data_IF_045071443420
#
_entry.id   IF_045071443420
#
_cell.length_a   1.000
_cell.length_b   1.000
_cell.length_c   1.000
_cell.angle_alpha   90.00
_cell.angle_beta   90.00
_cell.angle_gamma   90.00
#
_symmetry.space_group_name_H-M   'P 1'
#
loop_
_entity.id
_entity.type
_entity.pdbx_description
1 polymer ?
#
# COMPACT_ATOMS: atom_id res chain seq x y z
N UNK A 1 -4.73 7.48 11.56
CA UNK A 1 -4.33 6.26 11.27
C UNK A 1 -4.19 5.72 12.36
N UNK A 2 -3.65 3.99 12.28
CA UNK A 2 -3.08 3.06 13.26
C UNK A 2 -1.51 3.25 12.37
N UNK A 3 -1.10 3.18 11.24
CA UNK A 3 0.18 3.24 10.68
C UNK A 3 0.42 4.58 10.36
N UNK A 4 1.54 4.37 10.13
CA UNK A 4 2.27 5.67 9.44
C UNK A 4 1.87 5.91 8.24
N UNK A 5 2.14 7.16 7.46
CA UNK A 5 1.99 7.68 6.04
C UNK A 5 2.72 6.90 5.55
N UNK A 6 3.81 6.93 6.16
CA UNK A 6 5.39 5.95 5.19
C UNK A 6 4.99 4.42 4.93
N UNK A 7 4.28 3.65 5.95
CA UNK A 7 3.56 2.26 5.82
C UNK A 7 2.84 2.22 4.93
N UNK A 8 1.99 3.17 4.10
CA UNK A 8 0.97 3.16 3.28
C UNK A 8 2.27 3.49 2.34
N UNK A 9 2.42 4.60 1.87
CA UNK A 9 3.30 4.93 0.55
C UNK A 9 4.20 3.92 0.44
N UNK A 10 4.71 3.04 1.22
CA UNK A 10 6.02 1.92 0.55
C UNK A 10 5.10 0.44 0.51
N UNK A 11 3.84 0.64 1.43
CA UNK A 11 3.17 -0.87 0.53
C UNK A 11 2.79 -0.67 -1.24
N UNK A 12 2.59 0.58 -1.20
CA UNK A 12 2.13 0.62 -2.38
C UNK A 12 3.34 0.70 -3.76
N UNK A 13 4.67 1.16 -3.09
CA UNK A 13 5.50 1.47 -3.99
C UNK A 13 6.11 -0.19 -4.15
N UNK A 14 5.72 -0.85 -2.95
CA UNK A 14 6.46 -2.52 -3.23
C UNK A 14 5.44 -2.89 -4.42
N UNK A 15 3.76 -2.74 -4.13
CA UNK A 15 3.54 -3.43 -5.01
C UNK A 15 3.31 -3.34 -6.63
N UNK A 16 3.72 -2.00 -6.61
CA UNK A 16 3.74 -1.48 -8.06
C UNK A 16 5.10 -1.76 -8.82
N UNK A 17 6.43 -2.40 -7.84
CA UNK A 17 7.61 -2.72 -8.48
C UNK A 17 7.56 -4.40 -8.02
N UNK A 18 6.33 -5.01 -7.89
CA UNK A 18 6.74 -6.28 -7.64
C UNK A 18 6.22 -6.81 -9.05
N UNK A 19 7.23 -7.85 -9.56
CA UNK A 19 7.50 -8.97 -10.52
C UNK A 19 7.13 -9.93 -11.07
N UNK A 20 6.91 -10.90 -9.67
CA UNK A 20 6.80 -12.10 -9.78
C UNK A 20 5.12 -12.83 -8.91
N UNK A 21 4.69 -13.35 -9.56
CA UNK A 21 3.52 -13.80 -8.93
C UNK A 21 3.42 -13.66 -7.17
N UNK A 22 4.80 -14.07 -6.68
CA UNK A 22 4.94 -14.68 -5.15
C UNK A 22 5.05 -12.75 -4.63
N UNK A 23 5.72 -12.41 -5.09
CA UNK A 23 5.73 -10.84 -4.58
C UNK A 23 4.58 -10.10 -4.87
N UNK A 24 4.13 -10.50 -6.13
CA UNK A 24 2.83 -9.59 -6.16
C UNK A 24 1.05 -10.19 -5.19
N UNK A 25 1.44 -11.36 -4.76
CA UNK A 25 0.84 -11.70 -3.67
C UNK A 25 1.21 -11.18 -2.40
N UNK A 26 2.58 -11.17 -1.95
CA UNK A 26 2.83 -10.52 -0.37
C UNK A 26 2.53 -8.97 -0.41
N UNK A 27 2.65 -8.26 -1.48
CA UNK A 27 2.40 -7.09 -1.82
C UNK A 27 0.74 -6.51 -1.24
N UNK A 28 -0.03 -7.72 -1.98
CA UNK A 28 -1.26 -7.61 -1.71
C UNK A 28 -2.03 -7.64 -0.52
N UNK A 29 -1.42 -8.94 0.24
CA UNK A 29 -1.10 -9.17 1.36
C UNK A 29 -0.78 -8.27 2.44
N UNK A 30 0.19 -7.76 2.30
CA UNK A 30 0.52 -6.42 3.15
C UNK A 30 -0.61 -5.37 3.44
N UNK A 31 -1.24 -4.86 1.66
CA UNK A 31 -2.10 -3.96 1.83
C UNK A 31 -3.20 -4.60 2.64
N UNK A 32 -3.75 -5.48 2.34
CA UNK A 32 -4.71 -6.08 3.26
C UNK A 32 -4.46 -5.79 4.41
N UNK A 33 -3.55 -6.64 5.18
CA UNK A 33 -3.44 -6.44 6.59
C UNK A 33 -3.61 -5.02 6.85
N UNK A 34 -2.47 -3.71 6.41
CA UNK A 34 -2.86 -2.45 6.83
C UNK A 34 -3.74 -2.11 6.46
N UNK A 35 -4.88 -2.24 5.36
CA UNK A 35 -6.08 -1.69 5.63
C UNK A 35 -7.48 -1.72 6.58
N UNK A 36 -7.12 -3.66 7.02
CA UNK A 36 -7.99 -3.57 8.13
C UNK A 36 -7.99 -3.45 9.07
N UNK A 37 -6.60 -3.24 9.58
CA UNK A 37 -6.24 -2.36 11.07
C UNK A 37 -7.17 -0.94 11.13
N UNK A 38 -7.43 -0.30 9.68
CA UNK A 38 -8.28 1.27 9.86
C UNK A 38 -9.78 0.69 9.97
N UNK A 39 -10.02 1.91 10.65
CA UNK A 39 -11.52 2.36 10.60
C UNK A 39 -12.32 2.54 9.26
N UNK A 40 -13.03 2.49 8.87
CA UNK A 40 -13.25 3.00 7.28
C UNK A 40 -13.35 4.12 7.02
N UNK A 41 -13.30 5.22 7.22
CA UNK A 41 -13.45 6.68 7.19
C UNK A 41 -11.81 6.34 6.80
N UNK A 42 -11.09 5.97 7.56
CA UNK A 42 -9.59 6.20 7.41
C UNK A 42 -9.12 5.60 5.94
N UNK A 43 -9.60 4.40 5.88
CA UNK A 43 -9.57 3.44 4.78
C UNK A 43 -9.13 4.08 3.65
N UNK A 44 -10.31 5.26 3.00
CA UNK A 44 -10.31 6.14 2.13
C UNK A 44 -8.73 6.70 2.05
N UNK A 45 -8.33 7.63 3.11
CA UNK A 45 -7.18 8.14 3.40
C UNK A 45 -5.61 7.01 2.87
N UNK A 46 -5.65 5.78 3.86
CA UNK A 46 -5.08 5.15 3.48
C UNK A 46 -4.73 4.72 2.09
N UNK A 47 -6.07 4.66 1.31
CA UNK A 47 -5.70 3.76 -0.12
C UNK A 47 -5.20 5.21 -0.91
N UNK A 48 -5.83 6.36 -0.29
CA UNK A 48 -4.71 7.25 -1.37
C UNK A 48 -3.30 7.40 -1.10
N UNK A 49 -3.03 7.16 0.09
CA UNK A 49 -1.51 6.85 0.41
C UNK A 49 -0.70 5.81 -0.28
N UNK A 50 -1.73 5.01 -0.33
CA UNK A 50 -1.09 3.45 -1.57
C UNK A 50 -0.53 3.85 -2.47
N UNK A 51 -1.94 4.39 -3.37
CA UNK A 51 -1.95 4.69 -4.46
C UNK A 51 -0.44 5.73 -5.29
N UNK A 52 -0.27 6.78 -4.25
CA UNK A 52 0.58 7.74 -4.22
C UNK A 52 1.71 7.18 -4.06
N UNK A 53 1.80 6.19 -3.43
CA UNK A 53 3.26 5.21 -3.43
C UNK A 53 3.52 4.17 -4.88
N UNK A 54 2.65 4.02 -5.09
CA UNK A 54 2.14 3.55 -6.32
C UNK A 54 2.42 4.40 -7.77
N UNK A 55 2.56 5.26 -7.74
CA UNK A 55 2.46 6.82 -8.53
C UNK A 55 3.99 6.93 -8.76
N UNK A 56 4.80 6.67 -7.30
CA UNK A 56 6.17 7.27 -6.97
C UNK A 56 6.94 6.23 -7.80
N UNK A 57 6.34 4.72 -7.62
CA UNK A 57 7.12 3.68 -8.43
C UNK A 57 7.37 4.00 -10.06
N UNK A 58 6.42 4.39 -10.53
CA UNK A 58 6.22 4.67 -11.68
C UNK A 58 6.83 5.44 -12.34
N UNK A 59 7.14 6.11 -11.80
CA UNK A 59 7.90 7.75 -11.99
C UNK A 59 9.52 7.16 -11.88
N UNK A 60 9.88 6.22 -10.75
CA UNK A 60 11.28 5.70 -10.59
C UNK A 60 11.84 5.34 -11.82
#
# INVERSE_FOLDING_TARGET
>A
MTHTEHAYTEAGYRYERARTPGQVAAASQAIRVLLEAEKPHDQTEARHLIEQGRQEARRA
#
